data_IF_673006968327
#
_entry.id   IF_673006968327
#
_cell.length_a   1.000
_cell.length_b   1.000
_cell.length_c   1.000
_cell.angle_alpha   90.00
_cell.angle_beta   90.00
_cell.angle_gamma   90.00
#
_symmetry.space_group_name_H-M   'P 1'
#
loop_
_entity.id
_entity.type
_entity.pdbx_description
1 polymer ?
#
# COMPACT_ATOMS: atom_id res chain seq x y z
N UNK A 1 5.20 0.51 -22.20
CA UNK A 1 5.15 1.21 -20.75
C UNK A 1 5.76 2.66 -20.67
N UNK A 2 6.23 3.10 -22.17
CA UNK A 2 6.64 4.45 -21.94
C UNK A 2 5.52 5.80 -21.83
N UNK A 3 4.66 5.75 -21.79
CA UNK A 3 3.20 6.51 -21.42
C UNK A 3 2.72 6.27 -19.58
N UNK A 4 3.84 5.75 -19.07
CA UNK A 4 3.01 5.58 -17.44
C UNK A 4 3.95 7.27 -17.11
N UNK A 5 2.78 7.63 -15.97
CA UNK A 5 3.83 9.05 -15.15
C UNK A 5 3.62 8.17 -13.91
N UNK A 6 4.77 8.51 -12.74
CA UNK A 6 4.93 8.02 -11.63
C UNK A 6 4.92 8.88 -10.88
N UNK A 7 4.62 8.94 -10.00
CA UNK A 7 4.74 9.51 -8.69
C UNK A 7 6.27 9.30 -7.82
N UNK A 8 7.17 9.82 -7.73
CA UNK A 8 8.24 9.50 -6.74
C UNK A 8 7.83 9.41 -5.66
N UNK A 9 8.60 8.25 -4.61
CA UNK A 9 8.15 7.27 -3.52
C UNK A 9 8.60 8.69 -2.61
N UNK A 10 7.63 8.67 -1.69
CA UNK A 10 8.13 9.96 -0.28
C UNK A 10 8.83 9.06 0.80
N UNK A 11 10.00 9.22 0.58
CA UNK A 11 11.03 8.72 1.71
C UNK A 11 10.40 8.80 2.84
N UNK A 12 10.18 10.20 2.95
CA UNK A 12 9.88 10.04 4.48
C UNK A 12 8.72 9.10 5.05
N UNK A 13 7.88 8.70 4.82
CA UNK A 13 6.84 7.37 4.71
C UNK A 13 7.79 6.05 5.44
N UNK A 14 9.15 5.72 4.53
CA UNK A 14 9.41 4.67 5.41
C UNK A 14 10.31 5.32 6.79
N UNK A 15 10.09 6.47 7.36
CA UNK A 15 10.27 6.99 8.60
C UNK A 15 9.51 6.45 9.49
N UNK A 16 8.06 6.34 9.37
CA UNK A 16 7.18 5.87 10.28
C UNK A 16 7.31 5.21 11.73
N UNK A 17 7.37 5.55 12.88
CA UNK A 17 7.57 4.75 13.90
C UNK A 17 6.27 4.27 14.39
N UNK A 18 5.03 5.12 14.41
CA UNK A 18 4.03 4.93 15.01
C UNK A 18 3.54 5.42 14.50
N UNK A 19 1.67 4.26 13.54
CA UNK A 19 2.26 2.76 14.18
C UNK A 19 3.06 2.36 13.94
N UNK A 20 3.54 0.80 14.34
CA UNK A 20 4.59 -0.02 14.31
C UNK A 20 4.32 -0.49 12.77
N UNK A 21 5.31 -0.91 12.25
CA UNK A 21 5.44 -2.11 10.96
C UNK A 21 4.88 -1.57 9.69
N UNK A 22 4.70 -0.07 9.78
CA UNK A 22 3.98 0.88 8.29
C UNK A 22 5.27 0.27 7.67
N UNK A 23 4.83 0.63 6.29
CA UNK A 23 6.01 -0.11 5.30
C UNK A 23 5.39 0.46 3.56
N UNK A 24 6.25 1.08 2.37
CA UNK A 24 5.63 1.48 1.22
C UNK A 24 5.18 0.02 0.87
N UNK A 25 4.05 -0.35 0.44
CA UNK A 25 3.43 -1.30 -0.40
C UNK A 25 4.65 -1.81 -1.39
N UNK A 26 5.41 -0.74 -2.25
CA UNK A 26 6.20 -0.77 -3.17
C UNK A 26 7.26 -1.62 -2.62
N UNK A 27 8.19 -1.15 -1.03
CA UNK A 27 9.20 -2.38 -0.67
C UNK A 27 8.84 -3.64 -0.17
N UNK A 28 7.61 -4.06 0.09
CA UNK A 28 7.39 -5.64 0.02
C UNK A 28 7.16 -6.43 -1.27
N UNK A 29 6.79 -5.34 -2.29
CA UNK A 29 7.32 -6.44 -3.76
C UNK A 29 8.00 -6.95 -3.80
N UNK A 30 8.72 -8.12 -4.26
CA UNK A 30 10.02 -7.99 -5.04
C UNK A 30 9.18 -8.68 -6.64
N UNK A 31 10.18 -8.28 -7.79
CA UNK A 31 9.78 -8.33 -9.20
C UNK A 31 10.76 -8.54 -10.04
N UNK A 32 10.35 -9.47 -10.89
CA UNK A 32 11.55 -9.85 -12.03
C UNK A 32 10.90 -9.72 -13.58
N UNK A 33 11.25 -9.39 -14.35
CA UNK A 33 12.41 -8.13 -14.94
C UNK A 33 12.79 -6.54 -14.11
N UNK A 34 13.85 -6.36 -13.69
CA UNK A 34 13.69 -4.75 -13.01
C UNK A 34 13.27 -3.63 -14.28
N UNK A 35 13.09 -3.43 -15.47
CA UNK A 35 12.46 -2.71 -16.25
C UNK A 35 10.61 -3.01 -16.14
N UNK A 36 10.24 -3.71 -15.31
CA UNK A 36 9.06 -3.18 -14.87
C UNK A 36 8.80 -2.42 -13.85
N UNK A 37 10.15 -2.00 -13.08
CA UNK A 37 9.92 -0.51 -12.05
C UNK A 37 8.80 0.12 -12.15
N UNK A 38 8.98 1.12 -13.30
CA UNK A 38 7.72 2.00 -13.40
C UNK A 38 6.27 1.40 -13.48
N UNK A 39 5.85 0.32 -13.63
CA UNK A 39 4.83 -0.34 -13.67
C UNK A 39 4.71 -0.59 -11.99
N UNK A 40 5.56 -1.11 -11.61
CA UNK A 40 5.03 -1.82 -9.84
C UNK A 40 4.79 -0.34 -9.71
N UNK A 41 6.15 0.91 -9.57
CA UNK A 41 5.64 2.22 -8.78
C UNK A 41 4.20 2.66 -8.96
N UNK A 42 3.88 3.03 -10.51
CA UNK A 42 2.20 2.98 -10.92
C UNK A 42 1.27 2.46 -10.13
N UNK A 43 1.34 0.70 -9.94
CA UNK A 43 0.54 0.08 -9.65
C UNK A 43 0.47 0.57 -7.97
N UNK A 44 1.69 0.64 -7.48
CA UNK A 44 1.68 1.05 -5.84
C UNK A 44 1.90 2.38 -5.65
N UNK A 45 1.62 3.24 -5.80
CA UNK A 45 2.23 4.59 -5.70
C UNK A 45 2.80 4.78 -4.59
N UNK A 46 2.08 5.35 -3.51
CA UNK A 46 2.98 5.73 -1.95
C UNK A 46 1.70 5.17 -0.87
N UNK A 47 1.69 3.90 -1.63
CA UNK A 47 0.16 3.17 -0.53
C UNK A 47 1.39 2.69 0.67
N UNK A 48 0.71 2.53 1.77
CA UNK A 48 1.71 2.08 2.66
C UNK A 48 0.69 0.49 3.64
N UNK A 49 1.35 0.01 4.04
CA UNK A 49 0.42 -1.45 4.55
C UNK A 49 0.66 -1.48 6.03
N UNK A 50 0.14 -2.00 6.77
CA UNK A 50 0.06 -2.13 7.84
C UNK A 50 -0.41 -3.46 8.83
N UNK A 51 -0.34 -3.47 9.91
CA UNK A 51 -0.78 -5.05 10.47
C UNK A 51 -2.06 -5.07 10.76
N UNK A 52 -3.13 -4.37 11.30
CA UNK A 52 -4.35 -4.12 11.68
C UNK A 52 -5.35 -2.52 10.80
N UNK A 53 -6.16 -2.71 10.62
CA UNK A 53 -7.42 -1.78 10.11
C UNK A 53 -6.96 -0.81 11.43
N UNK A 54 -7.24 -0.85 12.14
CA UNK A 54 -7.17 0.61 13.44
C UNK A 54 -5.52 1.38 12.92
N UNK A 55 -4.81 0.41 12.71
CA UNK A 55 -3.32 1.57 12.12
C UNK A 55 -3.26 1.65 10.91
N UNK A 56 -3.63 0.81 9.83
CA UNK A 56 -3.54 1.55 8.60
C UNK A 56 -5.02 2.76 8.27
N UNK A 57 -6.13 2.62 9.50
CA UNK A 57 -6.82 4.23 9.58
C UNK A 57 -5.82 5.50 9.87
N UNK A 58 -5.21 4.97 11.27
CA UNK A 58 -4.56 6.48 11.62
C UNK A 58 -3.69 6.54 10.36
N UNK A 59 -2.65 5.62 9.96
CA UNK A 59 -1.94 6.17 8.62
C UNK A 59 -2.30 6.92 7.64
N UNK A 60 -4.00 6.60 7.36
CA UNK A 60 -4.37 6.86 5.76
C UNK A 60 -4.78 7.99 6.45
N UNK A 61 -5.42 8.71 7.53
CA UNK A 61 -6.15 9.89 8.21
C UNK A 61 -5.19 10.83 8.69
N UNK A 62 -4.80 10.32 9.93
CA UNK A 62 -4.07 10.81 11.10
C UNK A 62 -2.40 11.20 11.35
N UNK A 63 -2.46 10.52 10.89
CA UNK A 63 -0.56 10.72 10.78
C UNK A 63 0.12 12.39 10.52
N UNK A 64 -0.81 12.78 9.43
CA UNK A 64 -0.16 14.12 8.55
C UNK A 64 -1.72 14.68 8.90
N UNK A 65 -1.57 16.34 9.32
CA UNK A 65 -2.74 16.70 9.09
C UNK A 65 -3.12 17.06 8.08
N UNK A 66 -2.32 17.31 6.92
CA UNK A 66 -2.93 17.87 5.38
C UNK A 66 -2.62 17.02 4.18
N UNK A 67 -2.12 16.15 4.95
CA UNK A 67 -2.04 14.83 3.55
C UNK A 67 -2.72 13.45 4.36
N UNK A 68 -3.34 12.89 2.98
CA UNK A 68 -4.01 11.40 3.57
C UNK A 68 -3.41 10.53 2.23
N UNK A 69 -3.20 9.22 2.98
CA UNK A 69 -2.69 7.95 2.21
C UNK A 69 -3.37 7.25 1.69
N UNK A 70 -2.95 6.19 0.84
CA UNK A 70 -3.70 5.04 1.04
C UNK A 70 -2.97 3.95 1.51
N UNK A 71 -3.60 3.27 2.41
CA UNK A 71 -3.24 2.19 3.43
C UNK A 71 -4.20 1.17 3.57
N UNK A 72 -3.47 -0.19 3.38
CA UNK A 72 -4.21 -1.61 3.71
C UNK A 72 -3.47 -2.08 4.60
N UNK A 73 -4.30 -2.94 5.55
CA UNK A 73 -4.07 -3.57 6.36
C UNK A 73 -3.27 -5.17 6.01
N UNK A 74 -3.43 -5.78 6.83
CA UNK A 74 -3.14 -7.18 6.42
C UNK A 74 -4.32 -8.06 6.33
N UNK A 75 -5.49 -8.18 6.83
CA UNK A 75 -6.89 -8.66 6.78
C UNK A 75 -7.03 -8.29 4.97
N UNK A 76 -6.79 -7.05 4.68
CA UNK A 76 -7.73 -6.51 3.56
C UNK A 76 -8.04 -5.59 3.53
N UNK A 77 -8.52 -4.90 4.51
CA UNK A 77 -8.83 -3.42 4.55
C UNK A 77 -7.58 -2.37 4.13
N UNK A 78 -9.04 -1.65 3.41
CA UNK A 78 -8.33 -0.83 2.43
C UNK A 78 -9.10 0.49 2.52
N UNK A 79 -8.07 1.61 3.15
CA UNK A 79 -8.25 3.11 3.03
C UNK A 79 -7.61 3.67 2.13
N UNK A 80 -8.93 4.66 1.45
CA UNK A 80 -7.93 5.30 0.22
C UNK A 80 -7.89 6.72 0.58
N UNK A 81 -6.74 7.47 -0.03
CA UNK A 81 -7.49 8.94 1.04
C UNK A 81 -8.50 10.17 0.22
N UNK A 82 -8.87 9.72 -0.90
CA UNK A 82 -10.91 10.25 -0.98
C UNK A 82 -11.53 9.85 -0.08
N UNK A 83 -11.02 8.92 1.21
CA UNK A 83 -11.92 8.66 2.21
C UNK A 83 -12.87 7.50 2.08
N UNK A 84 -13.04 6.64 0.98
CA UNK A 84 -13.59 5.27 0.92
C UNK A 84 -12.49 4.16 1.57
N UNK A 85 -13.78 3.32 2.36
CA UNK A 85 -13.11 2.42 2.81
C UNK A 85 -13.34 0.83 1.98
N UNK A 86 -12.50 0.13 1.79
CA UNK A 86 -13.14 -0.97 1.71
C UNK A 86 -12.27 -2.69 1.93
N UNK A 87 -13.08 -3.51 2.16
CA UNK A 87 -12.96 -4.87 2.72
C UNK A 87 -13.81 -5.99 1.86
N UNK A 88 -12.96 -6.79 2.85
CA UNK A 88 -14.06 -8.44 2.17
C UNK A 88 -12.68 -9.06 2.28
N UNK A 89 -12.36 -9.85 3.10
CA UNK A 89 -11.44 -10.87 3.75
C UNK A 89 -11.34 -12.36 3.45
N UNK A 90 -12.50 -12.79 3.31
CA UNK A 90 -12.65 -13.98 2.42
C UNK A 90 -12.33 -14.09 1.19
N UNK A 91 -13.23 -12.89 0.37
CA UNK A 91 -12.58 -13.16 -1.02
C UNK A 91 -11.23 -12.69 -1.56
N UNK A 92 -10.71 -11.52 -0.73
CA UNK A 92 -9.22 -11.45 -1.21
C UNK A 92 -8.31 -12.38 -0.78
N UNK A 93 -8.47 -13.46 0.12
CA UNK A 93 -7.83 -14.70 0.78
C UNK A 93 -8.03 -15.44 -0.55
N UNK A 94 -9.31 -15.67 -1.09
CA UNK A 94 -9.28 -16.77 -2.12
C UNK A 94 -8.64 -16.29 -3.63
N UNK A 95 -8.57 -15.34 -3.78
CA UNK A 95 -7.50 -14.50 -4.46
C UNK A 95 -6.49 -14.27 -4.53
N UNK A 96 -5.71 -14.22 -2.86
CA UNK A 96 -4.51 -13.90 -2.88
C UNK A 96 -3.64 -15.47 -2.83
N UNK A 97 -4.54 -16.50 -3.29
CA UNK A 97 -3.61 -17.64 -3.35
C UNK A 97 -3.32 -18.24 -4.74
N UNK A 98 -3.31 -17.22 -5.24
CA UNK A 98 -2.62 -17.51 -6.89
C UNK A 98 -1.11 -16.83 -6.83
N UNK A 99 -0.82 -16.69 -5.57
CA UNK A 99 0.39 -15.91 -5.31
C UNK A 99 1.22 -17.21 -4.66
N UNK A 100 1.00 -18.06 -4.41
CA UNK A 100 1.00 -19.28 -3.33
C UNK A 100 1.17 -20.51 -4.56
N UNK A 101 0.41 -20.29 -5.86
CA UNK A 101 0.21 -21.40 -7.20
C UNK A 101 1.32 -20.67 -8.41
N UNK A 102 2.16 -19.87 -8.04
CA UNK A 102 3.14 -19.24 -8.97
C UNK A 102 4.18 -19.43 -8.17
#
# INVERSE_FOLDING_TARGET
IDYIQTKSLKERLRNIKEPKNVKLLYDVLNYSPPDIKRVVLFATNNALVCDTPEDAMKVAYEIEPQNRYDAVALDGTFYQKSGIMSGGSLDLARKAKRWDDK
#
